data_IF_747337653004
#
_entry.id   IF_747337653004
#
_cell.length_a   1.000
_cell.length_b   1.000
_cell.length_c   1.000
_cell.angle_alpha   90.00
_cell.angle_beta   90.00
_cell.angle_gamma   90.00
#
_symmetry.space_group_name_H-M   'P 1'
#
loop_
_entity.id
_entity.type
_entity.pdbx_description
1 polymer ?
#
# COMPACT_ATOMS: atom_id res chain seq x y z
N UNK A 1 -33.52 -22.00 41.91
CA UNK A 1 -33.43 -20.64 41.22
C UNK A 1 -32.41 -19.74 40.56
N UNK A 2 -30.99 -20.45 40.91
CA UNK A 2 -29.57 -19.58 40.05
C UNK A 2 -29.97 -20.50 38.79
N UNK A 3 -30.07 -21.53 38.46
CA UNK A 3 -29.85 -21.77 36.77
C UNK A 3 -31.10 -21.71 35.97
N UNK A 4 -32.27 -20.84 36.58
CA UNK A 4 -33.24 -20.25 35.98
C UNK A 4 -33.11 -19.03 35.57
N UNK A 5 -32.38 -17.93 36.26
CA UNK A 5 -31.64 -16.64 36.08
C UNK A 5 -31.11 -16.55 35.33
N UNK A 6 -29.90 -17.61 34.90
CA UNK A 6 -28.81 -17.94 33.97
C UNK A 6 -30.07 -18.03 32.53
N UNK A 7 -30.49 -18.68 32.25
CA UNK A 7 -31.47 -19.45 30.84
C UNK A 7 -32.14 -17.89 30.33
N UNK A 8 -32.41 -17.11 31.75
CA UNK A 8 -33.65 -15.70 31.19
C UNK A 8 -32.01 -14.71 30.91
N UNK A 9 -31.84 -14.86 31.21
CA UNK A 9 -30.52 -13.85 31.06
C UNK A 9 -29.90 -14.04 29.44
N UNK A 10 -29.58 -15.39 29.34
CA UNK A 10 -29.38 -15.97 28.22
C UNK A 10 -29.98 -15.69 27.02
N UNK A 11 -31.08 -15.71 27.60
CA UNK A 11 -32.41 -15.54 26.29
C UNK A 11 -32.85 -14.15 26.09
N UNK A 12 -32.21 -13.23 27.32
CA UNK A 12 -32.51 -11.74 27.11
C UNK A 12 -31.35 -11.34 25.92
N UNK A 13 -30.08 -11.80 26.59
CA UNK A 13 -28.88 -11.78 25.50
C UNK A 13 -29.53 -11.66 24.26
N UNK A 14 -29.73 -13.00 23.86
CA UNK A 14 -29.94 -13.48 22.71
C UNK A 14 -31.14 -12.49 21.76
N UNK A 15 -32.20 -12.44 22.51
CA UNK A 15 -33.00 -11.34 22.02
C UNK A 15 -32.73 -9.87 21.25
N UNK A 16 -31.64 -9.55 22.29
CA UNK A 16 -31.14 -7.87 22.00
C UNK A 16 -30.29 -8.58 20.59
N UNK A 17 -29.13 -9.37 20.38
CA UNK A 17 -28.55 -9.70 19.25
C UNK A 17 -29.45 -10.01 18.13
N UNK A 18 -30.05 -10.10 18.20
CA UNK A 18 -31.04 -10.37 17.43
C UNK A 18 -31.93 -9.04 16.56
N UNK A 19 -32.41 -8.46 17.43
CA UNK A 19 -33.11 -6.88 17.56
C UNK A 19 -31.50 -5.70 17.11
N UNK A 20 -30.54 -6.48 17.52
CA UNK A 20 -29.50 -5.06 16.42
C UNK A 20 -28.78 -6.13 15.41
N UNK A 21 -28.66 -7.06 15.65
CA UNK A 21 -28.22 -7.62 13.82
C UNK A 21 -29.08 -8.34 13.03
N UNK A 22 -30.45 -8.15 12.66
CA UNK A 22 -31.03 -7.88 12.12
C UNK A 22 -31.84 -6.62 11.34
N UNK A 23 -30.93 -5.97 10.95
CA UNK A 23 -31.15 -4.88 10.32
C UNK A 23 -29.64 -4.47 8.74
N UNK A 24 -30.33 -5.32 8.27
CA UNK A 24 -29.94 -4.86 6.51
C UNK A 24 -31.30 -4.55 6.08
N UNK A 25 -31.13 -2.95 5.58
CA UNK A 25 -32.07 -2.12 4.57
C UNK A 25 -32.34 -0.91 5.45
N UNK A 26 -32.46 0.43 4.68
CA UNK A 26 -32.76 1.54 4.60
C UNK A 26 -32.48 2.67 5.83
N UNK A 27 -31.57 3.34 4.67
CA UNK A 27 -31.38 4.99 4.91
C UNK A 27 -32.14 5.79 5.71
N UNK A 28 -31.84 6.55 6.29
CA UNK A 28 -32.34 8.07 6.85
C UNK A 28 -32.73 8.41 8.55
N UNK A 29 -31.96 8.53 8.89
CA UNK A 29 -31.88 10.50 9.44
C UNK A 29 -31.01 10.73 10.78
N UNK A 30 -30.11 10.21 10.94
CA UNK A 30 -29.25 10.30 12.17
C UNK A 30 -28.51 11.52 11.76
N UNK A 31 -28.71 13.05 11.88
CA UNK A 31 -27.90 14.14 11.71
C UNK A 31 -26.72 14.19 12.79
N UNK A 32 -25.71 13.37 11.66
CA UNK A 32 -24.50 13.43 12.14
C UNK A 32 -24.05 14.64 12.28
N UNK A 33 -23.89 15.09 13.87
CA UNK A 33 -22.90 16.09 14.41
C UNK A 33 -21.98 16.38 13.56
N UNK A 34 -21.72 17.42 12.72
CA UNK A 34 -20.14 17.57 12.00
C UNK A 34 -19.70 18.09 13.48
N UNK A 35 -18.77 17.14 13.98
CA UNK A 35 -17.91 17.90 14.97
C UNK A 35 -16.06 16.76 14.12
N UNK A 36 -15.85 17.71 12.92
CA UNK A 36 -14.64 17.06 12.11
C UNK A 36 -15.15 15.47 11.38
N UNK A 37 -15.17 16.00 10.27
CA UNK A 37 -15.32 15.21 9.00
C UNK A 37 -13.95 14.92 8.62
N UNK A 38 -13.30 14.03 9.49
CA UNK A 38 -12.18 13.26 9.76
C UNK A 38 -12.22 11.80 8.46
N UNK A 39 -12.19 11.74 7.92
CA UNK A 39 -12.76 10.40 6.52
C UNK A 39 -12.06 9.55 7.48
N UNK A 40 -12.70 8.64 8.29
CA UNK A 40 -11.78 7.29 8.67
C UNK A 40 -12.13 6.12 7.89
N UNK A 41 -11.70 6.42 6.66
CA UNK A 41 -11.19 5.16 5.40
C UNK A 41 -10.03 4.93 5.69
N UNK A 42 -9.65 4.48 6.38
CA UNK A 42 -8.34 4.09 6.85
C UNK A 42 -8.19 2.83 5.86
N UNK A 43 -7.96 2.78 4.69
CA UNK A 43 -7.85 1.64 3.89
C UNK A 43 -6.67 0.27 4.76
N UNK A 44 -6.36 -0.59 4.45
CA UNK A 44 -5.63 -1.42 5.18
C UNK A 44 -4.17 -1.37 4.62
N UNK A 45 -3.58 -0.50 4.77
CA UNK A 45 -1.69 -0.26 4.03
C UNK A 45 -1.09 -1.78 4.23
N UNK A 46 -0.95 -2.75 5.44
CA UNK A 46 -0.44 -3.52 5.04
C UNK A 46 -0.59 -4.77 4.28
N UNK A 47 -2.64 -4.59 3.97
CA UNK A 47 -2.74 -5.29 3.30
C UNK A 47 -2.30 -4.97 1.75
N UNK A 48 -1.90 -3.64 1.76
CA UNK A 48 -1.61 -3.11 0.53
C UNK A 48 -0.22 -2.99 0.00
N UNK A 49 0.38 -3.46 0.77
CA UNK A 49 2.00 -3.87 0.83
C UNK A 49 2.28 -4.85 0.44
N UNK A 50 1.51 -6.14 1.12
CA UNK A 50 1.52 -7.49 1.18
C UNK A 50 0.79 -7.14 -0.57
N UNK A 51 -0.02 -7.24 -1.01
CA UNK A 51 -0.73 -7.14 -2.52
C UNK A 51 0.68 -6.88 -3.52
N UNK A 52 1.24 -5.59 -3.17
CA UNK A 52 2.24 -5.09 -3.65
C UNK A 52 3.53 -6.13 -4.05
N UNK A 53 3.77 -6.71 -3.00
CA UNK A 53 5.21 -7.52 -3.21
C UNK A 53 4.46 -8.80 -3.94
N UNK A 54 3.29 -9.22 -4.00
CA UNK A 54 2.80 -10.31 -4.27
C UNK A 54 2.59 -10.28 -5.93
N UNK A 55 2.45 -9.24 -6.34
CA UNK A 55 2.30 -8.61 -7.70
C UNK A 55 3.96 -8.36 -8.26
N UNK A 56 4.75 -7.90 -7.46
CA UNK A 56 6.08 -7.87 -7.90
C UNK A 56 6.59 -9.06 -8.20
N UNK A 57 6.48 -10.35 -7.38
CA UNK A 57 6.85 -11.46 -7.48
C UNK A 57 6.33 -11.95 -8.36
N UNK A 58 5.53 -11.56 -8.85
CA UNK A 58 4.08 -12.38 -10.53
C UNK A 58 5.05 -11.52 -11.45
N UNK A 59 5.25 -10.39 -11.98
CA UNK A 59 6.47 -9.51 -12.82
C UNK A 59 7.87 -10.23 -12.78
N UNK A 60 8.38 -10.41 -11.52
CA UNK A 60 9.90 -10.52 -12.06
C UNK A 60 9.15 -12.26 -12.72
N UNK A 61 8.30 -13.57 -11.84
CA UNK A 61 8.35 -14.47 -12.71
C UNK A 61 7.73 -14.39 -14.47
N UNK A 62 7.32 -13.19 -14.67
CA UNK A 62 6.74 -12.87 -16.14
C UNK A 62 8.28 -12.42 -17.12
N UNK A 63 9.42 -12.21 -16.19
CA UNK A 63 10.82 -11.53 -16.47
C UNK A 63 10.51 -10.31 -16.88
N UNK A 64 9.63 -9.46 -16.34
CA UNK A 64 9.51 -7.70 -15.57
C UNK A 64 10.28 -7.16 -14.44
N UNK A 65 10.97 -6.52 -14.82
CA UNK A 65 11.67 -5.90 -13.67
C UNK A 65 11.73 -4.08 -14.14
N UNK A 66 10.96 -3.90 -12.86
CA UNK A 66 9.98 -2.38 -13.23
C UNK A 66 10.24 -1.65 -11.42
N UNK A 67 10.25 -0.32 -11.54
CA UNK A 67 10.29 0.51 -10.60
C UNK A 67 9.22 1.40 -10.19
N UNK A 68 7.92 1.58 -9.30
CA UNK A 68 7.49 2.29 -9.56
C UNK A 68 7.79 3.90 -8.54
N UNK A 69 7.17 4.83 -9.51
CA UNK A 69 7.48 5.96 -8.88
C UNK A 69 6.35 6.95 -8.89
N UNK A 70 6.42 7.99 -7.66
CA UNK A 70 5.15 9.16 -7.75
C UNK A 70 5.78 10.43 -8.25
N UNK A 71 4.89 11.32 -8.68
CA UNK A 71 4.97 11.84 -9.35
C UNK A 71 5.33 12.10 -10.85
N UNK A 72 5.16 12.89 -12.36
CA UNK A 72 5.94 12.95 -13.39
C UNK A 72 7.81 12.99 -13.09
N UNK A 73 8.47 12.56 -14.15
CA UNK A 73 9.96 13.03 -14.42
C UNK A 73 9.84 14.54 -14.27
N UNK A 74 11.07 15.37 -13.48
CA UNK A 74 10.57 16.90 -13.19
C UNK A 74 11.13 17.65 -14.51
N UNK A 75 12.09 16.66 -15.39
CA UNK A 75 12.85 17.49 -16.41
C UNK A 75 13.12 16.36 -17.88
N UNK A 76 13.19 16.54 -18.55
CA UNK A 76 13.46 15.51 -19.82
C UNK A 76 14.75 15.24 -19.42
N UNK A 77 15.83 16.10 -18.88
CA UNK A 77 17.38 14.94 -18.52
C UNK A 77 17.02 13.84 -17.98
N UNK A 78 16.23 13.97 -16.51
CA UNK A 78 15.64 12.47 -15.89
C UNK A 78 14.89 11.81 -16.70
N UNK A 79 14.37 12.26 -17.64
CA UNK A 79 13.60 10.99 -18.61
C UNK A 79 14.50 10.68 -19.44
N UNK A 80 15.47 11.43 -19.67
CA UNK A 80 16.39 10.85 -20.93
C UNK A 80 17.63 9.94 -20.05
N UNK A 81 17.81 9.82 -19.00
CA UNK A 81 18.73 9.15 -17.85
C UNK A 81 17.86 7.90 -17.25
N UNK A 82 16.78 7.87 -17.21
CA UNK A 82 15.62 6.57 -17.02
C UNK A 82 15.88 6.08 -18.47
N UNK A 83 15.78 6.44 -19.59
CA UNK A 83 15.60 5.64 -20.50
C UNK A 83 17.07 5.27 -20.73
N UNK A 84 18.53 5.73 -20.34
CA UNK A 84 19.52 4.74 -20.63
C UNK A 84 19.79 3.71 -19.68
N UNK A 85 19.34 4.09 -17.88
CA UNK A 85 19.54 3.08 -17.59
C UNK A 85 18.25 2.01 -17.40
N UNK A 86 17.33 2.33 -17.98
CA UNK A 86 16.43 1.03 -18.98
C UNK A 86 17.57 0.35 -19.62
N UNK A 87 17.76 1.23 -20.79
CA UNK A 87 18.49 0.37 -21.98
C UNK A 87 19.97 -0.19 -21.21
N UNK A 88 20.58 -0.14 -19.76
CA UNK A 88 21.84 -0.56 -19.62
C UNK A 88 21.57 -1.88 -18.65
N UNK A 89 20.33 -1.68 -18.12
CA UNK A 89 20.09 -2.70 -16.91
C UNK A 89 18.41 -3.52 -16.75
N UNK A 90 17.89 -3.39 -18.46
CA UNK A 90 16.40 -3.86 -18.30
C UNK A 90 15.39 -3.41 -17.40
N UNK A 91 15.63 -2.42 -16.59
CA UNK A 91 14.93 -2.08 -15.44
C UNK A 91 13.95 -0.72 -16.43
N UNK A 92 12.65 -1.40 -16.20
CA UNK A 92 11.85 0.07 -16.72
C UNK A 92 10.55 1.04 -15.23
N UNK A 93 10.55 2.01 -15.96
CA UNK A 93 10.15 3.07 -15.06
C UNK A 93 8.28 3.21 -14.83
N UNK A 94 8.00 3.49 -14.11
CA UNK A 94 6.38 3.17 -14.10
C UNK A 94 5.93 4.58 -13.34
N UNK A 95 5.79 5.28 -13.76
CA UNK A 95 5.65 7.21 -13.47
C UNK A 95 3.82 7.18 -12.81
N UNK A 96 3.56 6.79 -11.46
CA UNK A 96 2.23 7.39 -11.01
C UNK A 96 2.03 8.63 -10.82
N UNK A 97 0.84 9.34 -10.61
CA UNK A 97 0.38 10.80 -10.20
C UNK A 97 1.10 11.52 -9.09
N UNK A 98 1.16 12.66 -9.18
CA UNK A 98 1.92 13.24 -7.81
C UNK A 98 1.54 12.98 -6.83
N UNK A 99 0.28 12.82 -6.37
CA UNK A 99 -0.11 11.84 -5.22
C UNK A 99 -0.57 10.96 -4.74
N UNK A 100 -0.28 9.80 -4.48
CA UNK A 100 -0.33 8.42 -4.33
C UNK A 100 -1.18 9.04 -3.27
N UNK A 101 -2.17 8.30 -3.29
CA UNK A 101 -3.02 7.96 -1.50
C UNK A 101 -1.93 6.86 -0.67
N UNK A 102 -2.30 6.77 0.22
CA UNK A 102 -2.00 6.11 1.02
C UNK A 102 -1.95 4.97 1.07
N UNK A 103 -2.59 4.05 0.96
CA UNK A 103 -3.02 2.94 0.33
C UNK A 103 -1.60 2.46 -1.40
N UNK A 104 -1.94 3.74 -2.19
CA UNK A 104 -0.80 3.71 -3.30
C UNK A 104 0.61 3.41 -2.99
N UNK A 105 0.82 4.35 -2.24
CA UNK A 105 2.25 4.22 -1.39
C UNK A 105 2.43 3.02 -0.91
N UNK A 106 1.49 2.67 0.13
CA UNK A 106 2.09 1.11 0.49
C UNK A 106 1.69 0.21 -0.02
N UNK A 107 1.30 0.24 -1.50
CA UNK A 107 1.70 -0.81 -2.38
C UNK A 107 2.79 -0.75 -3.04
N UNK A 108 2.90 0.67 -3.67
CA UNK A 108 4.10 0.72 -4.98
C UNK A 108 5.74 0.56 -3.61
N UNK A 109 5.79 0.88 -2.02
CA UNK A 109 6.37 0.45 -1.47
C UNK A 109 7.15 -1.11 -1.18
N UNK A 110 5.72 -1.46 -1.16
CA UNK A 110 5.75 -3.33 -1.29
C UNK A 110 6.41 -3.98 -2.25
N UNK A 111 5.87 -3.15 -3.52
CA UNK A 111 5.84 -3.55 -4.55
C UNK A 111 7.94 -3.22 -5.39
N UNK A 112 8.11 -1.81 -4.55
CA UNK A 112 9.45 -2.01 -5.04
C UNK A 112 10.74 -2.74 -3.96
N UNK A 113 9.97 -2.92 -3.10
CA UNK A 113 11.01 -3.65 -1.86
C UNK A 113 11.44 -5.14 -2.69
N UNK A 114 10.58 -5.58 -3.17
CA UNK A 114 10.70 -6.99 -4.04
C UNK A 114 11.61 -6.52 -4.84
N UNK A 115 11.23 -5.53 -5.95
CA UNK A 115 12.25 -5.18 -7.42
C UNK A 115 13.36 -4.71 -7.04
N UNK A 116 13.68 -4.07 -6.00
CA UNK A 116 15.16 -3.64 -5.48
C UNK A 116 16.13 -4.96 -5.32
N UNK A 117 15.38 -5.79 -4.09
CA UNK A 117 15.80 -7.22 -4.13
C UNK A 117 16.26 -7.76 -5.32
N UNK A 118 15.45 -8.06 -6.11
CA UNK A 118 15.80 -9.15 -7.52
C UNK A 118 16.73 -8.02 -8.41
N UNK A 119 17.06 -6.83 -8.61
CA UNK A 119 17.60 -6.05 -9.06
C UNK A 119 19.57 -6.15 -8.30
N UNK A 120 18.97 -6.01 -6.93
CA UNK A 120 20.28 -6.33 -6.49
C UNK A 120 21.18 -7.96 -6.93
N UNK A 121 20.06 -8.81 -6.51
CA UNK A 121 20.50 -10.04 -6.96
C UNK A 121 20.85 -10.54 -8.45
N UNK A 122 19.99 -9.55 -9.49
CA UNK A 122 20.89 -10.06 -10.70
C UNK A 122 22.07 -9.20 -11.28
N UNK A 123 21.97 -8.07 -10.94
CA UNK A 123 23.11 -6.89 -11.53
C UNK A 123 23.98 -6.60 -10.14
N UNK A 124 24.05 -6.61 -8.98
CA UNK A 124 24.81 -6.18 -7.88
C UNK A 124 24.04 -5.43 -7.87
N UNK A 125 24.75 -5.11 -5.80
CA UNK A 125 24.44 -4.04 -5.34
C UNK A 125 24.94 -2.18 -5.52
N UNK A 126 26.09 -2.69 -6.19
CA UNK A 126 26.64 -1.19 -7.10
C UNK A 126 25.40 -0.83 -8.16
N UNK A 127 25.01 -1.90 -9.04
CA UNK A 127 24.06 -1.03 -9.96
C UNK A 127 22.71 -1.15 -9.23
N UNK A 128 22.09 -1.37 -8.30
CA UNK A 128 21.25 -1.01 -7.08
C UNK A 128 21.21 0.82 -7.16
N UNK A 129 22.54 1.19 -6.12
CA UNK A 129 22.91 1.87 -5.59
C UNK A 129 22.98 3.35 -6.85
N UNK A 130 23.48 2.80 -7.99
CA UNK A 130 23.74 3.92 -8.97
C UNK A 130 22.15 4.49 -9.37
N UNK A 131 21.30 3.08 -9.86
CA UNK A 131 20.08 3.24 -9.95
C UNK A 131 18.83 4.09 -9.17
N UNK A 132 19.05 3.97 -7.49
CA UNK A 132 18.38 4.60 -6.49
C UNK A 132 19.43 6.23 -6.98
N UNK A 133 20.46 6.84 -7.29
CA UNK A 133 21.14 7.68 -6.50
C UNK A 133 21.19 8.30 -8.19
N UNK A 134 20.90 7.72 -9.17
CA UNK A 134 20.53 8.64 -10.65
C UNK A 134 19.17 8.95 -10.50
N UNK A 135 18.21 8.33 -10.36
CA UNK A 135 16.74 8.43 -10.54
C UNK A 135 16.20 8.84 -9.35
N UNK A 136 16.85 9.27 -8.07
CA UNK A 136 16.37 10.38 -6.98
C UNK A 136 15.49 9.20 -6.24
N UNK A 137 15.01 8.16 -6.19
CA UNK A 137 14.09 7.24 -5.40
C UNK A 137 14.35 7.09 -3.85
N UNK A 138 14.49 8.32 -2.69
CA UNK A 138 14.82 8.31 -2.06
C UNK A 138 14.74 7.40 -0.93
N UNK A 139 16.07 6.31 -1.17
CA UNK A 139 16.17 5.38 0.01
C UNK A 139 15.81 5.92 1.51
N UNK A 140 14.60 4.83 2.09
CA UNK A 140 14.10 5.71 3.17
C UNK A 140 15.18 5.76 4.55
N UNK A 141 15.28 7.38 4.81
CA UNK A 141 16.54 7.66 5.26
C UNK A 141 16.37 6.71 6.67
N UNK A 142 17.02 5.74 7.00
CA UNK A 142 16.71 5.76 8.30
C UNK A 142 17.22 6.84 8.80
N UNK A 143 16.19 7.46 9.79
CA UNK A 143 16.62 8.04 10.82
C UNK A 143 17.22 7.78 12.20
N UNK A 144 18.67 7.03 12.19
CA UNK A 144 19.33 6.96 13.34
C UNK A 144 19.05 8.67 13.76
N UNK A 145 18.48 7.68 15.33
CA UNK A 145 18.42 9.37 15.98
C UNK A 145 19.52 9.30 16.62
N UNK A 146 19.27 10.81 17.73
CA UNK A 146 20.69 11.36 18.44
C UNK A 146 20.83 10.10 19.90
#
# INVERSE_FOLDING_TARGET
>A
MAVLAALLAALSLLGMFNQFGASDGDVIKAERQLVASVDLRVGNPAGAMERGEAKARADIKAGVLQLQIFGPPKTKAEAAKAQRLEKRYGVGWVYKGEEGSLLARAFADGYNGVMRAEIERSHGGEALEQLMREHGVESPKQKEGP
#
